data_IF_801652729821
#
_entry.id   IF_801652729821
#
_cell.length_a   1.000
_cell.length_b   1.000
_cell.length_c   1.000
_cell.angle_alpha   90.00
_cell.angle_beta   90.00
_cell.angle_gamma   90.00
#
_symmetry.space_group_name_H-M   'P 1'
#
loop_
_entity.id
_entity.type
_entity.pdbx_description
1 polymer ?
#
# COMPACT_ATOMS: atom_id res chain seq x y z
N UNK A 1 -8.19 5.56 -1.93
CA UNK A 1 -6.74 5.18 -3.12
C UNK A 1 -5.25 5.59 -1.76
N UNK A 2 -4.84 4.52 -1.48
CA UNK A 2 -3.57 4.82 -0.55
C UNK A 2 -2.45 4.38 -1.15
N UNK A 3 -1.34 4.51 -0.17
CA UNK A 3 -0.09 4.07 0.07
C UNK A 3 0.14 2.67 -0.84
N UNK A 4 -0.37 1.52 -0.15
CA UNK A 4 -0.72 0.18 -1.07
C UNK A 4 -1.19 -0.09 -1.71
N UNK A 5 -2.57 0.58 -2.16
CA UNK A 5 -3.09 0.24 -3.64
C UNK A 5 -1.95 0.95 -4.73
N UNK A 6 -1.39 1.94 -4.59
CA UNK A 6 -0.78 2.37 -5.44
C UNK A 6 0.49 1.70 -5.57
N UNK A 7 1.23 1.53 -4.69
CA UNK A 7 2.67 0.25 -4.88
C UNK A 7 2.36 -0.76 -5.63
N UNK A 8 0.99 -1.73 -5.34
CA UNK A 8 0.47 -2.88 -6.02
C UNK A 8 0.46 -2.36 -7.25
N UNK A 9 -0.59 -1.69 -7.94
CA UNK A 9 -0.76 -0.89 -9.30
C UNK A 9 0.36 -0.98 -10.17
N UNK A 10 1.63 -0.21 -9.33
CA UNK A 10 2.71 0.04 -10.41
C UNK A 10 3.55 -1.37 -10.40
N UNK A 11 3.76 -2.29 -8.92
CA UNK A 11 4.30 -3.38 -9.03
C UNK A 11 3.45 -4.37 -9.91
N UNK A 12 2.50 -4.35 -10.22
CA UNK A 12 1.73 -5.57 -11.10
C UNK A 12 2.43 -5.14 -12.70
N UNK A 13 2.26 -3.67 -12.99
CA UNK A 13 2.39 -3.23 -14.42
C UNK A 13 4.06 -3.25 -14.30
N UNK A 14 5.24 -4.37 -13.80
CA UNK A 14 6.39 -4.05 -13.85
C UNK A 14 6.85 -2.59 -13.68
N UNK A 15 6.19 -1.89 -13.37
CA UNK A 15 6.84 -0.33 -12.75
C UNK A 15 7.85 -0.62 -11.20
N UNK A 16 8.75 0.54 -11.27
CA UNK A 16 9.44 0.06 -10.16
C UNK A 16 9.04 1.23 -9.49
N UNK A 17 8.76 0.76 -7.85
CA UNK A 17 7.72 2.05 -6.86
C UNK A 17 9.06 2.19 -5.82
N UNK A 18 9.53 3.48 -6.41
CA UNK A 18 10.78 4.26 -5.45
C UNK A 18 10.06 5.00 -4.00
N UNK A 19 10.59 4.18 -3.08
CA UNK A 19 9.70 4.68 -1.57
C UNK A 19 11.15 5.22 -0.40
N UNK A 20 11.02 5.92 0.56
CA UNK A 20 11.51 6.23 1.12
C UNK A 20 12.45 5.17 2.33
N UNK A 21 13.93 4.94 2.77
CA UNK A 21 14.36 3.53 3.56
C UNK A 21 14.36 4.41 4.71
N UNK A 22 14.55 6.38 4.54
CA UNK A 22 15.25 6.74 6.13
C UNK A 22 13.89 7.44 6.77
N UNK A 23 12.54 7.06 6.69
CA UNK A 23 11.10 7.63 7.02
C UNK A 23 10.89 6.09 7.62
N UNK A 24 10.84 6.53 8.81
CA UNK A 24 9.98 5.04 9.85
C UNK A 24 8.70 5.32 10.18
N UNK A 25 7.09 4.85 9.83
CA UNK A 25 6.14 4.75 10.00
C UNK A 25 5.80 3.53 10.64
N UNK A 26 4.42 3.77 10.96
CA UNK A 26 3.42 2.19 11.53
C UNK A 26 2.44 2.20 11.02
N UNK A 27 2.46 1.95 9.71
CA UNK A 27 1.47 1.67 8.77
C UNK A 27 -0.13 0.89 9.59
N UNK A 28 -1.38 1.62 9.53
CA UNK A 28 -2.67 1.23 10.04
C UNK A 28 -3.61 1.26 9.42
N UNK A 29 -3.76 -0.44 9.50
CA UNK A 29 -5.22 -1.14 8.59
C UNK A 29 -6.41 -0.33 9.47
N UNK A 30 -7.56 -0.11 8.28
CA UNK A 30 -8.41 0.96 8.99
C UNK A 30 -9.76 -0.05 10.11
N UNK A 31 -10.04 -1.19 9.29
CA UNK A 31 -10.53 -1.85 10.20
C UNK A 31 -10.10 -2.14 11.60
N UNK A 32 -8.64 -2.57 12.14
CA UNK A 32 -8.44 -2.79 12.88
C UNK A 32 -8.42 -1.53 13.81
N UNK A 33 -8.10 -0.37 13.13
CA UNK A 33 -8.16 1.05 14.26
C UNK A 33 -9.53 1.55 14.42
N UNK A 34 -10.73 1.02 13.87
CA UNK A 34 -12.10 1.32 13.50
C UNK A 34 -12.79 0.53 14.60
N UNK A 35 -12.43 -0.89 14.87
CA UNK A 35 -12.49 -1.95 16.00
C UNK A 35 -12.07 -1.41 17.04
N UNK A 36 -11.18 -0.93 17.74
CA UNK A 36 -10.17 -0.65 18.57
C UNK A 36 -10.81 0.97 18.83
N UNK A 37 -11.26 1.69 18.01
CA UNK A 37 -11.83 3.28 18.43
C UNK A 37 -13.38 2.61 19.41
N UNK A 38 -14.08 1.72 18.39
CA UNK A 38 -15.26 1.47 19.02
C UNK A 38 -15.29 0.98 20.10
N UNK A 39 -14.76 0.13 20.65
CA UNK A 39 -14.34 -0.79 21.92
C UNK A 39 -14.17 0.44 22.60
N UNK A 40 -13.08 1.51 22.51
CA UNK A 40 -12.62 2.30 23.50
C UNK A 40 -13.78 3.56 23.75
N UNK A 41 -14.94 3.53 22.60
CA UNK A 41 -15.92 4.44 23.19
C UNK A 41 -16.82 3.70 23.22
N UNK A 42 -17.43 2.71 23.43
CA UNK A 42 -18.19 1.51 24.20
C UNK A 42 -17.76 1.47 25.68
N UNK A 43 -16.87 1.26 26.07
CA UNK A 43 -15.92 1.31 27.27
C UNK A 43 -15.84 2.85 27.95
N UNK A 44 -16.36 4.21 27.46
CA UNK A 44 -15.90 5.13 28.21
C UNK A 44 -15.06 6.09 28.32
N UNK A 45 -14.19 5.24 27.54
CA UNK A 45 -12.35 5.72 27.61
C UNK A 45 -12.47 6.88 26.87
N UNK A 46 -11.68 7.87 27.92
CA UNK A 46 -11.06 9.56 27.77
C UNK A 46 -9.63 9.82 27.40
N UNK A 47 -9.47 11.02 26.81
CA UNK A 47 -7.94 11.16 26.74
C UNK A 47 -7.64 10.90 25.48
N UNK A 48 -6.06 10.92 25.40
CA UNK A 48 -5.23 11.13 24.35
C UNK A 48 -4.77 8.92 24.24
N UNK A 49 -5.03 8.96 23.07
CA UNK A 49 -4.78 7.07 22.25
C UNK A 49 -3.93 7.40 21.20
N UNK A 50 -2.70 6.69 21.19
CA UNK A 50 -2.49 5.88 19.80
C UNK A 50 -2.51 4.42 19.65
N UNK A 51 -3.49 4.15 18.64
CA UNK A 51 -3.62 3.37 18.14
C UNK A 51 -3.38 2.97 16.64
N UNK A 52 -2.09 1.81 16.38
CA UNK A 52 -1.39 1.47 15.50
C UNK A 52 -0.89 0.43 14.79
N UNK A 53 -0.97 -0.81 13.95
CA UNK A 53 -0.66 -1.96 13.90
C UNK A 53 1.06 -2.05 14.12
N UNK A 54 1.14 -3.36 15.02
CA UNK A 54 2.72 -3.68 15.48
C UNK A 54 3.59 -3.91 15.04
N UNK A 55 5.00 -2.76 14.94
CA UNK A 55 5.75 -2.51 13.94
C UNK A 55 5.95 -1.45 12.94
N UNK A 56 7.57 -0.62 13.17
CA UNK A 56 7.89 0.31 12.39
C UNK A 56 8.46 -0.13 11.52
N UNK A 57 7.98 0.27 10.55
CA UNK A 57 8.85 -0.07 8.60
C UNK A 57 9.11 1.13 8.49
N UNK A 58 10.06 1.35 7.16
CA UNK A 58 10.22 2.00 6.48
C UNK A 58 9.26 2.31 5.36
N UNK A 59 9.05 3.36 4.51
CA UNK A 59 8.16 3.14 3.64
C UNK A 59 8.33 1.91 2.17
N UNK A 60 10.06 1.82 2.19
CA UNK A 60 9.92 1.43 1.33
C UNK A 60 10.29 -0.41 1.90
N UNK A 61 10.17 -0.89 2.94
CA UNK A 61 10.10 -2.03 3.26
C UNK A 61 8.69 -2.34 3.90
N UNK A 62 7.81 -1.57 3.34
CA UNK A 62 6.66 -1.68 3.82
C UNK A 62 6.08 -2.11 2.37
N UNK A 63 6.29 -1.45 1.73
CA UNK A 63 6.39 -1.83 0.24
C UNK A 63 7.04 -3.19 -0.62
N UNK A 64 7.78 -3.35 -0.15
CA UNK A 64 8.47 -4.59 -0.08
C UNK A 64 7.78 -5.94 0.39
N UNK A 65 7.18 -5.57 2.17
CA UNK A 65 6.18 -6.53 2.27
C UNK A 65 4.85 -6.87 1.88
N UNK A 66 4.67 -6.03 1.49
CA UNK A 66 3.32 -5.78 0.61
C UNK A 66 3.54 -6.38 -0.85
N UNK A 67 4.45 -6.35 -1.96
CA UNK A 67 4.72 -7.16 -2.82
C UNK A 67 4.86 -8.42 -2.46
N UNK A 68 5.84 -9.06 -1.45
CA UNK A 68 5.88 -10.20 -1.07
C UNK A 68 4.51 -10.90 -0.46
N UNK A 69 3.79 -10.22 -0.19
CA UNK A 69 2.75 -11.08 0.25
C UNK A 69 1.89 -11.07 -0.51
N UNK A 70 2.21 -9.93 -1.66
CA UNK A 70 1.34 -10.14 -3.18
C UNK A 70 1.35 -10.97 -4.06
N UNK A 71 2.98 -11.33 -3.97
CA UNK A 71 3.80 -12.38 -4.63
C UNK A 71 4.12 -12.15 -5.80
N UNK A 72 4.27 -10.85 -6.06
CA UNK A 72 4.94 -9.80 -7.25
C UNK A 72 6.17 -9.54 -6.49
N UNK A 73 7.28 -9.02 -7.93
CA UNK A 73 9.11 -8.97 -7.73
C UNK A 73 9.18 -7.72 -6.74
N UNK A 74 9.67 -8.17 -5.76
CA UNK A 74 10.32 -7.49 -4.70
C UNK A 74 11.47 -6.47 -5.22
N UNK A 75 12.37 -7.21 -6.25
CA UNK A 75 13.22 -6.07 -6.97
C UNK A 75 12.78 -4.78 -7.62
N UNK A 76 11.87 -4.54 -7.60
CA UNK A 76 10.82 -3.34 -8.79
C UNK A 76 10.95 -2.61 -7.44
N UNK A 77 10.96 -2.59 -6.05
CA UNK A 77 10.85 -1.57 -5.01
C UNK A 77 12.56 -1.02 -4.81
N UNK A 78 12.39 0.05 -5.42
CA UNK A 78 13.58 0.97 -5.15
C UNK A 78 13.92 1.87 -3.97
N UNK A 79 14.64 1.59 -2.81
CA UNK A 79 14.66 2.33 -1.72
C UNK A 79 15.37 3.50 -2.10
N UNK A 80 15.17 4.95 -1.52
CA UNK A 80 15.40 6.33 -1.77
C UNK A 80 15.67 6.81 -0.57
N UNK A 81 16.39 7.85 -0.57
CA UNK A 81 16.35 8.83 0.34
C UNK A 81 14.67 9.51 0.56
N UNK A 82 14.23 10.19 1.64
CA UNK A 82 12.83 10.64 1.30
C UNK A 82 13.20 12.16 1.14
N UNK A 83 14.47 13.01 0.93
CA UNK A 83 14.39 14.17 -0.04
C UNK A 83 14.38 14.07 -1.12
N UNK A 84 15.03 12.88 -1.61
CA UNK A 84 14.71 12.44 -3.00
C UNK A 84 13.76 12.29 -3.97
N UNK A 85 12.80 12.82 -2.82
CA UNK A 85 10.69 12.73 -3.02
C UNK A 85 10.68 14.08 -3.87
N UNK A 86 11.76 15.19 -3.21
CA UNK A 86 11.41 16.94 -3.49
C UNK A 86 10.45 16.94 -2.99
N UNK A 87 9.28 16.48 -1.43
CA UNK A 87 8.37 17.16 -1.26
C UNK A 87 8.26 18.23 -0.08
N UNK A 88 7.13 19.26 -1.02
CA UNK A 88 7.19 20.53 0.02
C UNK A 88 7.08 20.88 0.99
N UNK A 89 6.43 19.47 1.56
CA UNK A 89 6.15 19.76 3.47
C UNK A 89 7.47 18.19 3.31
N UNK A 90 8.56 18.70 4.74
CA UNK A 90 9.54 17.96 5.28
C UNK A 90 8.52 16.98 5.95
N UNK A 91 8.92 15.55 5.99
CA UNK A 91 8.66 14.46 6.35
C UNK A 91 9.20 14.24 7.79
N UNK A 92 8.72 13.96 8.56
CA UNK A 92 9.88 13.38 9.82
C UNK A 92 10.37 12.06 9.46
N UNK A 93 12.07 12.05 10.25
CA UNK A 93 12.24 10.09 9.94
C UNK A 93 12.00 8.74 10.26
N UNK A 94 11.22 9.93 11.64
CA UNK A 94 10.57 8.81 12.46
C UNK A 94 9.20 9.29 13.13
N UNK A 95 7.89 8.78 12.51
CA UNK A 95 6.60 9.05 12.54
C UNK A 95 5.79 7.78 13.40
N UNK A 96 6.90 6.67 13.88
CA UNK A 96 6.07 5.33 13.98
C UNK A 96 5.27 5.40 15.55
N UNK A 97 4.12 4.80 15.87
CA UNK A 97 3.78 5.45 16.94
C UNK A 97 3.44 3.85 17.43
N UNK A 98 3.55 3.79 19.18
CA UNK A 98 3.05 2.52 19.47
C UNK A 98 1.99 2.80 20.19
N UNK A 99 0.92 1.02 20.66
CA UNK A 99 -0.28 1.73 21.56
C UNK A 99 0.44 1.26 22.84
N UNK A 100 0.66 2.22 23.60
CA UNK A 100 1.06 2.04 24.84
C UNK A 100 0.05 1.33 26.33
N UNK A 101 -1.57 1.85 25.53
CA UNK A 101 -2.58 1.38 26.90
C UNK A 101 -3.61 1.23 25.91
N UNK A 102 -4.10 0.07 26.74
CA UNK A 102 -5.32 -0.98 26.11
C UNK A 102 -4.65 -2.54 25.23
N UNK A 103 -5.14 -3.08 24.62
CA UNK A 103 -5.10 -3.56 23.99
C UNK A 103 -4.30 -3.56 22.14
N UNK A 104 -3.21 -3.77 22.29
CA UNK A 104 -2.67 -3.72 20.83
C UNK A 104 -3.14 -4.04 19.62
N UNK A 105 -3.30 -3.06 18.64
CA UNK A 105 -3.74 -3.95 17.34
C UNK A 105 -3.14 -4.90 16.91
N UNK A 106 -3.21 -5.81 16.25
CA UNK A 106 -2.84 -6.51 15.17
C UNK A 106 -1.52 -6.64 14.82
N UNK A 107 -0.89 -7.59 14.05
CA UNK A 107 0.37 -7.53 13.06
C UNK A 107 0.40 -6.49 12.36
N UNK A 108 1.16 -5.90 11.44
CA UNK A 108 1.00 -5.19 10.21
C UNK A 108 0.79 -6.30 9.19
N UNK A 109 1.04 -7.34 9.24
CA UNK A 109 1.52 -8.24 8.18
C UNK A 109 0.23 -8.62 8.30
N UNK A 110 -0.68 -9.63 9.06
CA UNK A 110 -2.10 -9.86 9.22
C UNK A 110 -3.14 -8.47 8.93
N UNK A 111 -2.73 -7.39 9.15
CA UNK A 111 -3.26 -6.00 8.09
C UNK A 111 -3.11 -6.21 6.59
N UNK A 112 -2.09 -6.48 6.21
CA UNK A 112 -1.69 -6.63 4.87
C UNK A 112 -2.50 -7.72 4.01
N UNK A 113 -2.15 -8.76 4.62
CA UNK A 113 -3.48 -9.75 4.08
C UNK A 113 -4.10 -9.79 4.23
N UNK A 114 -4.84 -9.28 5.17
CA UNK A 114 -6.91 -9.21 5.47
C UNK A 114 -6.76 -7.56 4.10
N UNK A 115 -6.17 -6.99 4.19
CA UNK A 115 -6.18 -5.75 3.14
C UNK A 115 -5.76 -6.42 1.77
N UNK A 116 -5.11 -7.41 1.41
CA UNK A 116 -4.68 -8.21 -0.11
C UNK A 116 -6.63 -9.08 -0.59
N UNK A 117 -6.86 -9.33 0.47
CA UNK A 117 -7.72 -10.04 0.22
C UNK A 117 -9.06 -9.09 0.08
N UNK A 118 -9.35 -8.35 0.82
CA UNK A 118 -10.67 -7.37 0.63
C UNK A 118 -10.19 -6.80 -0.95
N UNK A 119 -8.93 -6.37 -2.03
CA UNK A 119 -8.51 -5.73 -2.68
C UNK A 119 -8.36 -7.00 -4.41
N UNK A 120 -7.93 -7.75 -4.08
CA UNK A 120 -7.94 -8.44 -4.97
C UNK A 120 -9.30 -9.00 -6.15
N UNK A 121 -10.17 -8.85 -5.78
CA UNK A 121 -11.58 -9.22 -5.92
C UNK A 121 -11.08 -7.77 -7.02
N UNK A 122 -10.76 -6.65 -6.54
CA UNK A 122 -11.78 -5.37 -7.06
C UNK A 122 -10.16 -4.92 -8.27
N UNK A 123 -8.98 -5.87 -7.85
CA UNK A 123 -7.84 -5.12 -8.79
C UNK A 123 -7.90 -6.28 -10.07
N UNK A 124 -8.61 -7.56 -9.83
CA UNK A 124 -8.27 -8.51 -10.60
C UNK A 124 -9.82 -7.99 -11.99
N UNK A 125 -10.77 -7.38 -11.27
CA UNK A 125 -11.50 -6.93 -12.69
C UNK A 125 -11.07 -5.50 -13.11
N UNK A 126 -10.24 -5.10 -12.56
CA UNK A 126 -9.69 -3.79 -13.40
C UNK A 126 -8.54 -4.07 -14.23
N UNK A 127 -7.76 -5.45 -14.09
CA UNK A 127 -6.79 -6.06 -14.85
C UNK A 127 -6.71 -6.52 -15.84
N UNK A 128 -8.86 -6.87 -15.88
CA UNK A 128 -9.30 -8.15 -16.72
C UNK A 128 -9.89 -6.83 -17.56
N UNK A 129 -10.51 -5.77 -17.05
CA UNK A 129 -10.84 -4.20 -18.03
C UNK A 129 -9.75 -4.07 -18.72
N UNK A 130 -8.48 -3.95 -18.54
CA UNK A 130 -7.52 -3.42 -19.32
C UNK A 130 -7.06 -4.46 -20.39
N UNK A 131 -6.93 -5.81 -20.18
CA UNK A 131 -6.68 -6.87 -20.44
C UNK A 131 -7.51 -6.42 -22.22
N UNK A 132 -9.11 -6.60 -21.87
CA UNK A 132 -9.93 -6.37 -23.15
C UNK A 132 -9.87 -5.24 -23.88
N UNK A 133 -9.50 -4.42 -23.12
CA UNK A 133 -9.18 -2.84 -23.81
C UNK A 133 -8.19 -3.02 -24.45
N UNK A 134 -6.74 -4.15 -24.47
CA UNK A 134 -5.95 -4.24 -25.55
C UNK A 134 -5.99 -5.37 -26.50
N UNK A 135 -7.28 -6.11 -26.54
CA UNK A 135 -7.86 -7.49 -27.56
C UNK A 135 -8.59 -6.12 -28.00
N UNK A 136 -8.14 -5.23 -28.80
CA UNK A 136 -9.44 -4.43 -30.34
C UNK A 136 -8.92 -5.64 -31.16
N UNK A 137 -10.47 -6.20 -31.85
CA UNK A 137 -10.50 -6.90 -32.42
C UNK A 137 -9.90 -6.95 -34.14
N UNK A 138 -8.34 -7.46 -33.83
CA UNK A 138 -7.81 -6.97 -35.53
C UNK A 138 -8.91 -7.63 -37.09
N UNK A 139 -9.75 -7.08 -37.16
CA UNK A 139 -10.71 -7.11 -38.44
C UNK A 139 -9.74 -6.26 -39.73
N UNK A 140 -9.26 -6.97 -40.85
CA UNK A 140 -7.97 -6.25 -41.96
C UNK A 140 -9.18 -5.41 -42.88
N UNK A 141 -8.61 -4.46 -43.17
CA UNK A 141 -7.90 -5.18 -44.49
C UNK A 141 -6.25 -4.13 -44.68
N UNK A 142 -5.44 -4.87 -45.68
CA UNK A 142 -4.31 -3.77 -46.27
C UNK A 142 -5.00 -3.11 -47.90
N UNK A 143 -4.14 -2.31 -48.30
CA UNK A 143 -3.30 -2.25 -49.15
C UNK A 143 -2.97 -0.28 -50.05
N UNK A 144 -1.45 -0.26 -49.45
CA UNK A 144 -0.98 0.09 -50.83
C UNK A 144 -0.85 1.45 -51.42
N UNK A 145 -0.02 2.32 -51.86
CA UNK A 145 1.15 2.51 -51.72
C UNK A 145 1.70 4.10 -51.75
N UNK A 146 3.37 4.69 -51.99
CA UNK A 146 3.78 5.35 -51.73
C UNK A 146 3.61 7.00 -52.43
N UNK A 147 4.36 7.81 -51.86
CA UNK A 147 4.31 9.38 -52.94
C UNK A 147 5.36 9.86 -51.37
#
# INVERSE_FOLDING_TARGET
HNFVTLALRALRNGERWRAPDDQLVSPTYVPDLVQAALDLLIDGEGGIWHLANRGAVSWAGFAQVVAEAAGLDTGLVEPISGAALGQVAVRPRYSALETERGMSLPKLLDGVERYLADVEPAIALLDAANDLAFVAPDGGARRLAPG
#
